data_IF_166940745056
#
_entry.id   IF_166940745056
#
_cell.length_a   1.000
_cell.length_b   1.000
_cell.length_c   1.000
_cell.angle_alpha   90.00
_cell.angle_beta   90.00
_cell.angle_gamma   90.00
#
_symmetry.space_group_name_H-M   'P 1'
#
loop_
_entity.id
_entity.type
_entity.pdbx_description
1 polymer ?
#
# COMPACT_ATOMS: atom_id res chain seq x y z
N UNK A 1 -4.35 3.04 -22.86
CA UNK A 1 -3.44 1.90 -22.22
C UNK A 1 -2.50 1.55 -23.10
N UNK A 2 -1.27 1.21 -22.81
CA UNK A 2 -0.10 0.57 -23.66
C UNK A 2 -0.24 -0.92 -23.28
N UNK A 3 0.56 -1.66 -24.53
CA UNK A 3 0.32 -3.35 -24.39
C UNK A 3 1.06 -3.73 -23.43
N UNK A 4 1.51 -3.44 -22.66
CA UNK A 4 2.12 -4.40 -21.11
C UNK A 4 1.19 -3.77 -20.20
N UNK A 5 0.28 -3.08 -19.89
CA UNK A 5 -1.30 -2.59 -19.31
C UNK A 5 -2.16 -3.93 -19.44
N UNK A 6 -2.09 -4.12 -20.78
CA UNK A 6 -3.00 -4.03 -21.23
C UNK A 6 -3.05 -6.06 -21.55
N UNK A 7 -1.38 -6.69 -21.27
CA UNK A 7 -1.15 -7.74 -21.22
C UNK A 7 -1.09 -8.25 -19.98
N UNK A 8 -0.91 -7.27 -18.75
CA UNK A 8 -1.13 -7.46 -17.30
C UNK A 8 -2.75 -7.77 -17.35
N UNK A 9 -3.72 -7.09 -17.12
CA UNK A 9 -5.15 -7.04 -17.44
C UNK A 9 -5.52 -8.46 -17.89
N UNK A 10 -5.26 -8.82 -19.11
CA UNK A 10 -5.52 -10.27 -19.85
C UNK A 10 -5.12 -11.19 -18.74
N UNK A 11 -4.16 -11.20 -18.62
CA UNK A 11 -3.28 -12.53 -17.23
C UNK A 11 -4.17 -12.50 -16.04
N UNK A 12 -4.46 -11.65 -15.35
CA UNK A 12 -5.70 -11.04 -14.58
C UNK A 12 -7.24 -11.69 -14.66
N UNK A 13 -7.32 -11.45 -15.69
CA UNK A 13 -8.71 -11.93 -16.15
C UNK A 13 -8.53 -13.57 -16.41
N UNK A 14 -7.24 -14.29 -16.71
CA UNK A 14 -7.15 -15.53 -16.87
C UNK A 14 -7.20 -16.05 -15.82
N UNK A 15 -6.16 -15.72 -14.79
CA UNK A 15 -6.27 -15.83 -13.29
C UNK A 15 -7.70 -15.94 -12.26
N UNK A 16 -8.40 -15.08 -12.46
CA UNK A 16 -9.43 -15.16 -11.79
C UNK A 16 -10.71 -15.94 -12.60
N UNK A 17 -10.61 -16.40 -13.59
CA UNK A 17 -11.28 -16.98 -14.35
C UNK A 17 -10.84 -18.89 -14.01
N UNK A 18 -9.79 -18.57 -13.51
CA UNK A 18 -9.49 -20.18 -12.40
C UNK A 18 -9.58 -20.02 -11.54
N UNK A 19 -9.64 -19.52 -10.96
CA UNK A 19 -9.66 -19.42 -9.15
C UNK A 19 -11.01 -19.73 -8.98
N UNK A 20 -11.43 -18.86 -9.91
CA UNK A 20 -13.14 -18.55 -8.76
C UNK A 20 -14.34 -19.31 -10.50
N UNK A 21 -13.95 -19.59 -11.34
CA UNK A 21 -15.47 -20.31 -12.75
C UNK A 21 -15.32 -18.56 -13.50
N UNK A 22 -15.59 -17.32 -12.86
CA UNK A 22 -16.00 -16.53 -13.68
C UNK A 22 -15.28 -15.86 -14.53
N UNK A 23 -16.26 -16.12 -15.72
CA UNK A 23 -15.59 -15.03 -16.78
C UNK A 23 -16.01 -13.46 -16.41
N UNK A 24 -14.52 -12.61 -16.62
CA UNK A 24 -14.87 -11.14 -15.74
C UNK A 24 -14.37 -10.28 -17.31
N UNK A 25 -14.79 -9.15 -17.58
CA UNK A 25 -14.49 -7.93 -18.44
C UNK A 25 -12.85 -7.16 -18.01
N UNK A 26 -12.95 -6.82 -18.76
CA UNK A 26 -11.80 -5.96 -18.20
C UNK A 26 -12.07 -4.43 -17.88
N UNK A 27 -13.33 -4.06 -18.21
CA UNK A 27 -14.07 -2.93 -17.47
C UNK A 27 -14.58 -3.04 -15.76
N UNK A 28 -15.08 -4.49 -16.26
CA UNK A 28 -15.32 -4.89 -14.38
C UNK A 28 -14.17 -5.19 -13.67
N UNK A 29 -12.71 -5.02 -13.63
CA UNK A 29 -11.51 -5.31 -13.61
C UNK A 29 -11.24 -4.18 -12.91
N UNK A 30 -11.26 -3.26 -13.99
CA UNK A 30 -10.59 -1.83 -13.43
C UNK A 30 -11.63 -1.18 -12.56
N UNK A 31 -12.93 -1.05 -12.93
CA UNK A 31 -14.03 -0.61 -11.57
C UNK A 31 -13.48 -1.02 -10.37
N UNK A 32 -13.14 -2.33 -10.01
CA UNK A 32 -12.79 -2.87 -8.57
C UNK A 32 -11.55 -2.43 -8.52
N UNK A 33 -10.73 -2.37 -9.46
CA UNK A 33 -9.14 -1.26 -9.00
C UNK A 33 -9.43 0.22 -8.95
N UNK A 34 -10.58 0.62 -9.19
CA UNK A 34 -10.62 1.76 -8.90
C UNK A 34 -11.01 2.04 -7.11
N UNK A 35 -12.25 1.30 -7.37
CA UNK A 35 -13.09 1.00 -5.87
C UNK A 35 -11.80 1.08 -4.67
N UNK A 36 -11.14 -0.16 -5.10
CA UNK A 36 -10.13 -0.67 -3.84
C UNK A 36 -9.27 0.67 -3.87
N UNK A 37 -8.85 1.59 -5.04
CA UNK A 37 -7.55 2.77 -4.77
C UNK A 37 -8.40 4.00 -4.32
N UNK A 38 -9.76 4.03 -4.58
CA UNK A 38 -10.49 5.17 -3.79
C UNK A 38 -10.38 4.82 -2.82
N UNK A 39 -10.81 3.23 -2.29
CA UNK A 39 -10.25 3.15 -0.70
C UNK A 39 -8.82 3.25 0.29
N UNK A 40 -8.45 3.27 -0.28
CA UNK A 40 -7.06 3.66 0.02
C UNK A 40 -6.18 4.67 -0.62
N UNK A 41 -7.15 5.59 -0.92
CA UNK A 41 -6.69 7.05 -1.48
C UNK A 41 -5.20 7.33 -1.11
N UNK A 42 -4.62 7.56 -0.06
CA UNK A 42 -3.96 8.24 0.74
C UNK A 42 -2.64 7.55 0.21
N UNK A 43 -2.45 5.78 0.31
CA UNK A 43 -1.56 5.47 -0.57
C UNK A 43 -1.75 5.22 -1.81
N UNK A 44 -2.70 5.41 -2.65
CA UNK A 44 -2.48 6.13 -4.07
C UNK A 44 -2.45 7.41 -4.22
N UNK A 45 -2.19 8.43 -3.91
CA UNK A 45 -1.68 9.42 -4.15
C UNK A 45 -0.43 9.36 -3.61
N UNK A 46 0.08 9.13 -2.58
CA UNK A 46 1.57 8.75 -2.54
C UNK A 46 2.62 7.80 -3.40
N UNK A 47 1.97 6.63 -3.83
CA UNK A 47 2.52 6.33 -5.10
C UNK A 47 2.91 6.88 -6.47
N UNK A 48 2.17 8.58 -6.30
CA UNK A 48 3.18 9.09 -7.91
C UNK A 48 4.11 10.15 -6.82
N UNK A 49 4.03 10.20 -5.87
CA UNK A 49 5.46 11.12 -5.14
C UNK A 49 6.40 10.74 -5.36
N UNK A 50 7.65 11.02 -6.57
CA UNK A 50 8.82 10.38 -6.89
C UNK A 50 9.65 9.86 -5.74
N UNK A 51 9.63 11.10 -4.34
CA UNK A 51 10.12 10.30 -3.01
C UNK A 51 9.04 10.82 -2.20
N UNK A 52 9.38 9.69 -0.56
CA UNK A 52 8.83 10.26 0.04
C UNK A 52 9.38 11.73 0.45
N UNK A 53 9.17 13.03 0.75
CA UNK A 53 9.35 13.96 0.65
C UNK A 53 9.85 14.03 2.25
N UNK A 54 11.05 13.96 2.40
CA UNK A 54 11.28 14.07 3.87
C UNK A 54 11.13 15.38 4.54
N UNK A 55 10.55 15.37 5.56
CA UNK A 55 9.98 15.93 6.61
C UNK A 55 11.17 17.60 6.79
N UNK A 56 10.72 18.63 6.55
CA UNK A 56 12.03 19.25 6.59
C UNK A 56 12.49 19.47 7.92
N UNK A 57 14.26 19.64 8.72
CA UNK A 57 13.84 19.42 9.80
C UNK A 57 12.86 20.09 10.95
N UNK A 58 12.72 21.25 10.76
CA UNK A 58 11.72 21.91 11.75
C UNK A 58 10.60 21.32 11.92
N UNK A 59 9.90 20.29 10.85
CA UNK A 59 8.84 20.08 11.10
C UNK A 59 9.09 18.88 11.78
N UNK A 60 9.90 18.03 11.54
CA UNK A 60 10.43 16.67 12.41
C UNK A 60 10.66 17.25 13.76
N UNK A 61 11.39 18.23 14.07
CA UNK A 61 11.42 18.72 15.41
C UNK A 61 10.05 19.04 15.60
N UNK A 62 8.94 19.43 15.36
CA UNK A 62 7.73 19.98 15.80
C UNK A 62 7.26 18.34 15.90
N UNK A 63 7.50 17.51 15.47
CA UNK A 63 6.66 15.75 15.50
C UNK A 63 7.18 15.17 16.67
N UNK A 64 8.51 15.45 16.94
CA UNK A 64 9.18 15.31 18.16
C UNK A 64 9.09 15.79 19.35
N UNK A 65 8.63 17.10 19.17
CA UNK A 65 8.52 18.05 20.33
C UNK A 65 7.50 17.54 21.67
N UNK A 66 6.68 16.73 21.02
CA UNK A 66 5.59 16.13 21.73
C UNK A 66 5.41 14.73 22.56
N UNK A 67 6.58 13.91 21.78
CA UNK A 67 6.89 13.11 22.36
C UNK A 67 7.58 12.43 23.33
N UNK A 68 6.80 12.10 24.73
CA UNK A 68 7.32 11.08 25.69
C UNK A 68 8.42 10.04 25.34
N UNK A 69 8.98 9.65 26.18
CA UNK A 69 9.94 8.32 26.07
C UNK A 69 8.42 7.69 27.40
N UNK A 70 8.67 6.41 27.11
CA UNK A 70 7.76 5.77 27.71
C UNK A 70 8.47 5.01 28.75
N UNK A 71 10.06 5.04 29.16
CA UNK A 71 10.48 4.69 29.86
C UNK A 71 10.81 3.31 29.93
N UNK A 72 10.31 2.59 29.17
CA UNK A 72 10.74 1.19 28.79
C UNK A 72 11.58 1.08 27.49
N UNK A 73 12.75 0.65 27.59
CA UNK A 73 13.58 -0.24 26.54
C UNK A 73 12.85 -1.17 26.03
N UNK A 74 12.68 -1.36 25.10
CA UNK A 74 12.26 -1.88 23.75
C UNK A 74 13.13 -2.61 22.93
N UNK A 75 13.57 -3.70 22.90
CA UNK A 75 14.99 -4.21 22.02
C UNK A 75 14.12 -5.13 21.15
N UNK A 76 14.83 -5.39 20.16
CA UNK A 76 14.48 -6.31 18.94
C UNK A 76 13.89 -7.95 19.26
N UNK A 77 14.79 -8.62 20.81
CA UNK A 77 13.71 -9.62 21.08
C UNK A 77 12.45 -9.52 21.66
N UNK A 78 12.57 -7.88 22.24
CA UNK A 78 10.98 -7.50 22.96
C UNK A 78 9.87 -7.91 21.49
N UNK A 79 10.36 -7.39 20.41
CA UNK A 79 9.72 -7.21 19.47
C UNK A 79 9.28 -8.64 18.91
N UNK A 80 9.90 -9.54 18.78
CA UNK A 80 9.84 -10.80 18.00
C UNK A 80 9.05 -11.25 19.02
N UNK A 81 9.24 -11.54 20.03
CA UNK A 81 8.11 -12.72 20.79
C UNK A 81 6.78 -11.76 21.11
N UNK A 82 6.53 -10.78 20.77
CA UNK A 82 5.17 -10.78 20.51
C UNK A 82 4.92 -10.48 18.64
N UNK A 83 5.38 -10.21 18.13
CA UNK A 83 5.57 -10.40 16.24
C UNK A 83 5.89 -11.39 15.69
N UNK A 84 6.30 -12.66 15.61
CA UNK A 84 6.88 -13.28 15.37
C UNK A 84 6.82 -14.62 16.35
N UNK A 85 6.94 -14.91 17.32
CA UNK A 85 6.67 -16.08 17.96
C UNK A 85 7.58 -17.33 18.59
#
# INVERSE_FOLDING_TARGET
MDDDTKSRLERLQAEIRLKTGRRVTQQEILARLVEHAIESKADLIDSFREKRVPLAESEREKFHEGMISSGATTTEEDIDDVLYG
#
